data_IF_868706203760
#
_entry.id   IF_868706203760
#
_cell.length_a   1.000
_cell.length_b   1.000
_cell.length_c   1.000
_cell.angle_alpha   90.00
_cell.angle_beta   90.00
_cell.angle_gamma   90.00
#
_symmetry.space_group_name_H-M   'P 1'
#
loop_
_entity.id
_entity.type
_entity.pdbx_description
1 polymer ?
#
# COMPACT_ATOMS: atom_id res chain seq x y z
N UNK A 1 -8.17 -15.54 1.30
CA UNK A 1 -8.21 -14.84 0.06
C UNK A 1 -7.93 -13.70 -0.15
N UNK A 2 -7.81 -12.79 -1.18
CA UNK A 2 -7.18 -11.52 -1.57
C UNK A 2 -7.93 -10.82 -2.81
N UNK A 3 -8.16 -9.37 -2.52
CA UNK A 3 -8.74 -8.76 -3.92
C UNK A 3 -7.62 -7.69 -4.02
N UNK A 4 -7.66 -7.61 -5.73
CA UNK A 4 -7.01 -6.52 -6.12
C UNK A 4 -7.45 -5.51 -6.32
N UNK A 5 -6.48 -3.98 -6.86
CA UNK A 5 -7.54 -3.17 -7.08
C UNK A 5 -6.04 -2.42 -7.78
N UNK A 6 -5.80 -1.61 -8.78
CA UNK A 6 -5.45 -1.45 -9.70
C UNK A 6 -5.89 0.47 -9.86
N UNK A 7 -4.77 1.54 -9.40
CA UNK A 7 -5.45 3.13 -9.56
C UNK A 7 -4.24 3.56 -10.49
N UNK A 8 -4.77 4.34 -11.07
CA UNK A 8 -3.61 4.86 -12.10
C UNK A 8 -4.41 6.12 -13.20
N UNK A 9 -3.81 6.31 -13.90
CA UNK A 9 -4.05 7.38 -14.87
C UNK A 9 -4.83 6.45 -15.98
N UNK A 10 -5.45 6.56 -16.38
CA UNK A 10 -6.40 5.57 -17.81
C UNK A 10 -7.41 6.60 -19.01
N UNK A 11 -8.02 5.77 -19.82
CA UNK A 11 -8.65 6.31 -20.70
C UNK A 11 -10.04 5.83 -20.25
N UNK A 12 -10.29 4.11 -19.79
CA UNK A 12 -11.48 3.89 -19.38
C UNK A 12 -11.18 3.46 -17.92
N UNK A 13 -11.79 2.96 -17.04
CA UNK A 13 -11.72 2.54 -15.52
C UNK A 13 -13.48 2.14 -15.04
N UNK A 14 -12.94 1.57 -13.70
CA UNK A 14 -14.21 1.05 -12.76
C UNK A 14 -14.45 1.98 -11.93
N UNK A 15 -15.92 2.64 -11.72
CA UNK A 15 -16.36 3.12 -10.54
C UNK A 15 -16.93 1.75 -9.44
N UNK A 16 -15.91 1.83 -8.32
CA UNK A 16 -16.25 0.70 -7.73
C UNK A 16 -17.41 1.20 -6.68
N UNK A 17 -17.32 2.89 -6.35
CA UNK A 17 -18.27 2.92 -5.27
C UNK A 17 -19.41 3.21 -6.08
N UNK A 18 -19.84 2.93 -7.33
CA UNK A 18 -21.14 2.31 -8.29
C UNK A 18 -21.23 0.81 -8.88
N UNK A 19 -20.85 0.37 -8.01
CA UNK A 19 -20.91 -1.49 -8.29
C UNK A 19 -19.97 -1.49 -9.46
N UNK A 20 -19.08 -0.91 -9.91
CA UNK A 20 -18.35 -1.24 -10.99
C UNK A 20 -18.97 -0.71 -12.44
N UNK A 21 -19.64 0.01 -12.33
CA UNK A 21 -20.03 1.13 -13.33
C UNK A 21 -18.92 1.21 -14.31
N UNK A 22 -18.49 1.30 -15.62
CA UNK A 22 -17.35 2.11 -16.55
C UNK A 22 -17.29 3.40 -16.20
N UNK A 23 -16.41 3.80 -16.26
CA UNK A 23 -15.81 5.39 -16.16
C UNK A 23 -14.80 5.62 -17.84
N UNK A 24 -15.33 6.67 -19.00
CA UNK A 24 -15.63 6.26 -19.88
C UNK A 24 -14.39 8.24 -20.36
N UNK A 25 -14.23 8.33 -19.72
CA UNK A 25 -13.49 9.93 -19.40
C UNK A 25 -12.04 9.66 -18.93
N UNK A 26 -10.82 10.46 -19.66
CA UNK A 26 -9.62 10.27 -19.13
C UNK A 26 -9.38 10.49 -17.95
N UNK A 27 -8.55 10.29 -17.23
CA UNK A 27 -7.96 10.62 -15.93
C UNK A 27 -7.62 9.95 -14.64
N UNK A 28 -7.33 10.11 -13.58
CA UNK A 28 -7.11 8.75 -12.55
C UNK A 28 -8.07 8.51 -11.86
N UNK A 29 -8.29 6.97 -12.00
CA UNK A 29 -9.35 6.09 -11.57
C UNK A 29 -9.05 4.64 -11.25
N UNK A 30 -9.86 4.09 -10.81
CA UNK A 30 -9.70 2.30 -10.94
C UNK A 30 -9.26 2.03 -12.40
N UNK A 31 -8.28 1.82 -12.46
CA UNK A 31 -8.24 0.87 -13.82
C UNK A 31 -8.77 -0.31 -14.00
N UNK A 32 -8.53 -1.34 -12.86
CA UNK A 32 -9.17 -2.99 -12.96
C UNK A 32 -8.80 -3.07 -10.97
N UNK A 33 -10.14 -4.01 -10.59
CA UNK A 33 -9.92 -4.50 -9.45
C UNK A 33 -11.10 -5.94 -9.78
N UNK A 34 -10.57 -6.60 -8.29
CA UNK A 34 -11.63 -8.02 -8.55
C UNK A 34 -12.82 -7.61 -8.38
N UNK A 35 -14.01 -8.01 -9.19
CA UNK A 35 -15.21 -7.61 -9.43
C UNK A 35 -16.17 -7.97 -8.04
N UNK A 36 -16.02 -8.81 -7.10
CA UNK A 36 -16.12 -9.74 -6.03
C UNK A 36 -15.90 -8.20 -4.51
N UNK A 37 -14.61 -7.81 -5.00
CA UNK A 37 -14.26 -6.32 -4.15
C UNK A 37 -15.66 -5.79 -3.57
N UNK A 38 -16.42 -5.29 -4.83
CA UNK A 38 -18.00 -4.09 -4.89
C UNK A 38 -18.98 -4.85 -4.65
N UNK A 39 -18.96 -6.48 -4.44
CA UNK A 39 -20.52 -7.31 -4.49
C UNK A 39 -20.55 -7.28 -2.93
N UNK A 40 -19.42 -7.35 -2.12
CA UNK A 40 -19.88 -7.97 -0.93
C UNK A 40 -19.63 -7.00 0.26
N UNK A 41 -20.05 -6.56 1.30
CA UNK A 41 -19.66 -5.18 2.12
C UNK A 41 -18.78 -5.97 2.88
N UNK A 42 -17.68 -6.55 2.02
CA UNK A 42 -16.43 -6.66 2.89
C UNK A 42 -14.74 -5.99 3.06
N UNK A 43 -15.51 -4.77 2.76
CA UNK A 43 -14.34 -3.49 3.02
C UNK A 43 -15.12 -1.98 3.03
N UNK A 44 -15.05 -1.51 3.53
CA UNK A 44 -14.99 0.11 3.43
C UNK A 44 -14.51 0.83 2.25
N UNK A 45 -15.00 0.86 1.00
CA UNK A 45 -14.69 0.93 -0.48
C UNK A 45 -14.22 2.86 -0.01
N UNK A 46 -14.59 3.33 0.19
CA UNK A 46 -14.66 4.67 0.54
C UNK A 46 -13.10 4.91 0.67
N UNK A 47 -12.94 4.44 2.33
CA UNK A 47 -11.66 4.48 2.80
C UNK A 47 -10.71 4.04 1.87
N UNK A 48 -11.10 3.06 1.12
CA UNK A 48 -9.69 2.26 0.10
C UNK A 48 -9.90 3.45 -0.91
N UNK A 49 -10.30 3.71 -1.49
CA UNK A 49 -10.77 4.83 -2.64
C UNK A 49 -9.88 5.98 -2.51
N UNK A 50 -10.38 6.98 -1.25
CA UNK A 50 -9.49 8.10 -0.42
C UNK A 50 -7.93 7.76 -0.24
N UNK A 51 -7.57 6.26 -0.28
CA UNK A 51 -6.60 6.01 0.24
C UNK A 51 -5.37 5.68 -0.94
N UNK A 52 -5.99 5.10 -2.31
CA UNK A 52 -5.34 4.86 -3.02
C UNK A 52 -5.47 6.26 -4.32
N UNK A 53 -6.57 7.35 -3.98
CA UNK A 53 -6.00 8.45 -4.62
C UNK A 53 -4.93 9.74 -4.31
N UNK A 54 -4.08 9.04 -2.87
CA UNK A 54 -3.47 9.64 -2.29
C UNK A 54 -2.42 9.60 -3.27
N UNK A 55 -1.62 10.62 -4.29
CA UNK A 55 -0.33 10.78 -4.68
C UNK A 55 0.65 11.03 -3.37
N UNK A 56 1.84 9.97 -3.43
CA UNK A 56 2.64 10.49 -3.03
C UNK A 56 3.66 11.68 -3.54
N UNK A 57 4.90 12.15 -2.90
CA UNK A 57 5.70 13.25 -3.15
C UNK A 57 7.10 12.64 -4.44
N UNK A 58 7.07 12.79 -5.45
CA UNK A 58 8.13 12.45 -6.08
C UNK A 58 8.94 13.37 -7.27
N UNK A 59 9.70 13.18 -7.52
CA UNK A 59 10.49 14.05 -8.28
C UNK A 59 11.04 13.23 -9.71
N UNK A 60 11.19 13.99 -10.80
CA UNK A 60 11.71 13.18 -11.84
C UNK A 60 13.09 13.77 -12.53
N UNK A 61 13.64 13.35 -12.67
CA UNK A 61 14.14 12.44 -13.16
C UNK A 61 14.54 10.87 -11.58
N UNK A 62 14.84 12.62 -10.64
CA UNK A 62 15.08 11.57 -9.37
C UNK A 62 13.83 10.82 -8.55
N UNK A 63 14.05 9.81 -8.83
CA UNK A 63 12.64 9.25 -8.76
C UNK A 63 13.12 8.55 -6.95
N UNK A 64 12.00 8.35 -6.21
CA UNK A 64 12.21 7.70 -4.83
C UNK A 64 11.59 6.56 -5.30
N UNK A 65 12.12 5.47 -4.26
CA UNK A 65 11.49 4.03 -4.34
C UNK A 65 9.73 3.97 -4.03
N UNK A 66 9.45 3.01 -4.11
CA UNK A 66 7.94 2.23 -4.15
C UNK A 66 7.75 3.10 -2.31
N UNK A 67 7.04 3.06 -2.38
CA UNK A 67 6.31 3.77 -0.92
C UNK A 67 4.86 2.42 -0.72
N UNK A 68 4.87 2.42 0.31
CA UNK A 68 3.62 1.53 1.21
C UNK A 68 3.13 1.25 2.14
N UNK A 69 1.42 2.13 2.18
CA UNK A 69 0.61 1.98 2.89
C UNK A 69 -0.31 0.72 3.56
N UNK A 70 0.21 0.75 4.90
CA UNK A 70 -0.90 -0.72 5.25
C UNK A 70 -1.67 0.07 6.43
N UNK A 71 -2.97 -0.06 6.09
CA UNK A 71 -4.30 0.73 6.84
C UNK A 71 -5.06 -0.90 7.48
N UNK A 72 -5.40 -0.42 8.74
CA UNK A 72 -6.08 -1.49 9.45
C UNK A 72 -7.70 -1.11 9.69
N UNK A 73 -8.65 -0.77 9.42
CA UNK A 73 -9.81 -0.28 9.52
C UNK A 73 -10.77 -1.09 11.30
N UNK A 74 -11.62 -0.27 11.56
CA UNK A 74 -11.85 -0.56 12.69
C UNK A 74 -12.93 -2.04 11.84
N UNK A 75 -13.95 -1.66 11.13
CA UNK A 75 -14.23 -2.70 10.11
C UNK A 75 -13.94 -3.02 8.81
N UNK A 76 -14.30 -4.55 8.37
CA UNK A 76 -13.50 -4.92 7.00
C UNK A 76 -12.55 -5.45 7.10
N UNK A 77 -11.77 -5.40 5.89
CA UNK A 77 -10.57 -6.34 5.60
C UNK A 77 -9.68 -4.89 5.88
N UNK A 78 -8.36 -5.58 6.41
CA UNK A 78 -7.32 -4.65 6.10
C UNK A 78 -6.58 -4.30 4.51
N UNK A 79 -5.95 -3.15 4.00
CA UNK A 79 -5.17 -3.34 2.97
C UNK A 79 -3.92 -2.47 2.83
N UNK A 80 -3.00 -3.64 2.00
CA UNK A 80 -2.02 -2.90 1.66
C UNK A 80 -1.87 -2.48 0.20
N UNK A 81 -1.72 -0.94 0.19
CA UNK A 81 -1.01 -0.50 -0.91
C UNK A 81 0.22 0.01 -1.23
N UNK A 82 0.49 -0.70 -2.40
CA UNK A 82 1.88 -0.01 -3.05
C UNK A 82 1.73 1.10 -4.08
N UNK A 83 2.32 2.52 -3.82
CA UNK A 83 2.49 3.25 -4.24
C UNK A 83 3.98 3.26 -5.03
N UNK A 84 3.62 2.99 -6.87
CA UNK A 84 4.54 3.28 -7.83
C UNK A 84 4.79 4.24 -8.41
N UNK A 85 5.75 5.91 -8.59
CA UNK A 85 5.83 6.75 -9.84
C UNK A 85 6.14 5.97 -10.99
N UNK A 86 5.28 6.13 -12.02
CA UNK A 86 5.69 5.68 -13.37
C UNK A 86 6.77 6.88 -14.54
N UNK A 87 7.61 6.04 -14.91
CA UNK A 87 8.72 7.35 -15.39
C UNK A 87 8.16 7.75 -16.27
N UNK A 88 8.30 9.05 -16.25
CA UNK A 88 8.37 10.12 -17.90
C UNK A 88 9.05 9.97 -19.03
N UNK A 89 8.14 9.24 -19.82
CA UNK A 89 9.01 8.35 -20.98
C UNK A 89 8.65 9.38 -22.29
N UNK A 90 9.40 9.91 -22.95
CA UNK A 90 9.16 10.03 -24.16
C UNK A 90 8.77 9.69 -25.31
N UNK A 91 9.76 8.82 -25.12
CA UNK A 91 10.32 7.78 -26.53
C UNK A 91 8.95 6.80 -27.15
N UNK A 92 7.65 6.88 -25.87
CA UNK A 92 6.51 5.98 -25.79
C UNK A 92 5.81 6.26 -26.75
N UNK A 93 5.30 6.17 -28.22
CA UNK A 93 4.93 6.98 -28.78
C UNK A 93 2.77 6.05 -28.32
N UNK A 94 1.93 7.01 -28.66
CA UNK A 94 0.35 6.66 -28.62
C UNK A 94 -0.06 7.80 -28.62
N UNK A 95 -1.55 7.47 -28.57
CA UNK A 95 -2.83 8.98 -28.43
C UNK A 95 -3.50 8.73 -27.24
N UNK A 96 -2.55 9.90 -26.62
CA UNK A 96 -2.40 9.86 -24.70
C UNK A 96 -1.60 11.24 -24.58
N UNK A 97 -1.99 11.56 -23.41
CA UNK A 97 -1.26 13.18 -22.92
C UNK A 97 -0.01 11.95 -22.03
N UNK A 98 1.04 12.30 -22.76
CA UNK A 98 2.41 12.54 -22.70
C UNK A 98 2.82 13.35 -20.85
N UNK A 99 2.70 12.93 -20.05
CA UNK A 99 2.23 14.14 -19.14
C UNK A 99 3.01 13.70 -17.74
N UNK A 100 4.15 14.35 -16.91
CA UNK A 100 5.10 14.11 -16.06
C UNK A 100 3.87 14.15 -14.81
N UNK A 101 4.61 13.75 -13.63
CA UNK A 101 3.49 12.94 -12.59
C UNK A 101 3.05 11.73 -12.50
N UNK A 102 2.71 11.08 -13.27
CA UNK A 102 2.55 9.28 -13.55
C UNK A 102 2.91 8.59 -11.91
N UNK A 103 1.71 8.34 -11.88
CA UNK A 103 1.97 7.23 -10.43
C UNK A 103 1.01 6.11 -10.57
N UNK A 104 0.56 5.22 -9.77
CA UNK A 104 0.29 3.73 -9.77
C UNK A 104 0.17 3.69 -8.42
N UNK A 105 -1.51 3.48 -7.70
CA UNK A 105 -1.39 2.61 -6.48
C UNK A 105 -2.17 1.15 -6.83
N UNK A 106 -1.86 0.29 -6.86
CA UNK A 106 -2.33 -0.98 -5.90
C UNK A 106 -2.48 -1.25 -4.69
N UNK A 107 -3.75 -1.65 -4.70
CA UNK A 107 -3.85 -1.95 -3.32
C UNK A 107 -4.39 -4.20 -3.26
N UNK A 108 -3.74 -4.58 -1.98
CA UNK A 108 -3.94 -5.37 -1.99
C UNK A 108 -4.84 -5.84 -0.95
N UNK A 109 -5.79 -6.51 -1.00
CA UNK A 109 -7.57 -6.18 0.41
C UNK A 109 -7.31 -7.43 0.76
N UNK A 110 -7.50 -7.65 1.62
CA UNK A 110 -7.59 -9.43 2.41
C UNK A 110 -6.99 -9.27 3.73
N UNK A 111 -7.31 -10.51 4.44
CA UNK A 111 -7.07 -10.82 5.70
C UNK A 111 -5.32 -11.32 5.92
N UNK A 112 -4.61 -10.63 6.44
CA UNK A 112 -2.97 -10.95 6.72
C UNK A 112 -2.47 -11.89 7.46
N UNK A 113 -3.52 -12.30 8.76
CA UNK A 113 -3.34 -12.91 10.22
C UNK A 113 -2.63 -14.43 9.98
N UNK A 114 -2.19 -14.71 8.49
CA UNK A 114 -1.65 -15.98 8.20
C UNK A 114 -0.01 -15.18 7.69
N UNK A 115 0.00 -13.89 7.36
CA UNK A 115 1.14 -13.60 6.40
C UNK A 115 2.01 -12.09 7.57
N UNK A 116 2.89 -12.29 7.09
CA UNK A 116 3.53 -10.46 7.36
C UNK A 116 3.32 -9.69 6.63
N UNK A 117 3.08 -8.17 6.73
CA UNK A 117 2.35 -7.58 5.52
C UNK A 117 3.94 -7.56 5.19
N UNK A 118 5.03 -7.35 5.00
CA UNK A 118 6.67 -6.70 4.84
C UNK A 118 6.60 -8.22 4.07
N UNK A 119 6.67 -8.98 4.21
CA UNK A 119 6.54 -10.47 3.06
C UNK A 119 6.86 -10.05 1.51
N UNK A 120 5.71 -9.51 1.19
CA UNK A 120 4.99 -9.12 0.26
C UNK A 120 5.87 -7.83 -0.67
N UNK A 121 6.66 -7.21 0.13
CA UNK A 121 7.38 -6.31 -0.33
C UNK A 121 7.66 -6.71 -1.67
N UNK A 122 7.77 -5.39 -2.59
CA UNK A 122 8.78 -5.71 -3.81
C UNK A 122 8.54 -7.13 -4.36
N UNK A 123 7.67 -7.70 -3.95
CA UNK A 123 7.33 -9.41 -4.64
C UNK A 123 6.77 -9.28 -6.09
N UNK A 124 7.52 -9.65 -7.19
CA UNK A 124 6.85 -9.41 -8.51
C UNK A 124 5.82 -9.89 -9.22
N UNK A 125 5.20 -11.10 -8.01
CA UNK A 125 4.10 -11.89 -8.46
C UNK A 125 3.15 -11.59 -7.90
N UNK A 126 2.90 -10.30 -6.91
CA UNK A 126 2.05 -9.57 -5.92
C UNK A 126 1.91 -8.56 -6.99
N UNK A 127 2.94 -7.54 -6.97
CA UNK A 127 2.85 -6.16 -7.55
C UNK A 127 3.33 -6.72 -9.06
N UNK A 128 2.20 -6.88 -9.54
CA UNK A 128 2.68 -6.88 -11.48
C UNK A 128 2.27 -5.39 -12.04
N UNK A 129 1.54 -4.93 -11.67
CA UNK A 129 1.13 -3.36 -12.08
C UNK A 129 2.27 -2.43 -12.85
N UNK A 130 3.02 -2.67 -11.90
CA UNK A 130 3.88 -1.66 -11.68
C UNK A 130 5.08 -2.45 -12.93
N UNK A 131 4.89 -3.36 -13.76
CA UNK A 131 5.78 -3.77 -14.75
C UNK A 131 5.27 -2.91 -16.05
N UNK A 132 3.82 -2.58 -16.23
CA UNK A 132 3.71 -1.60 -16.63
C UNK A 132 3.51 -0.06 -17.41
N UNK A 133 3.59 0.40 -18.37
CA UNK A 133 4.23 1.36 -18.16
C UNK A 133 2.91 2.51 -18.31
N UNK A 134 2.70 3.71 -19.03
CA UNK A 134 1.81 4.72 -19.11
C UNK A 134 0.77 4.42 -20.00
N UNK A 135 1.31 4.03 -21.12
CA UNK A 135 0.97 3.62 -22.39
C UNK A 135 0.24 2.26 -22.34
N UNK A 136 0.38 1.62 -21.77
CA UNK A 136 -0.46 0.13 -21.57
C UNK A 136 -1.63 0.52 -21.20
N UNK A 137 -1.78 1.51 -20.14
CA UNK A 137 -2.97 1.70 -19.13
C UNK A 137 -4.19 2.62 -19.96
N UNK A 138 -3.86 2.96 -21.24
CA UNK A 138 -4.47 3.92 -22.51
C UNK A 138 -5.16 2.98 -22.98
N UNK A 139 -3.91 2.39 -23.83
CA UNK A 139 -4.14 1.85 -25.23
C UNK A 139 -5.02 0.61 -24.91
N UNK A 140 -5.08 -0.16 -23.92
CA UNK A 140 -5.72 -1.33 -22.96
C UNK A 140 -7.13 -0.98 -22.66
N UNK A 141 -7.72 -1.88 -22.75
CA UNK A 141 -9.26 -1.89 -21.83
C UNK A 141 -9.10 -2.76 -20.37
N UNK A 142 -9.34 -2.25 -19.45
CA UNK A 142 -9.54 -2.46 -18.23
C UNK A 142 -9.84 -4.08 -17.90
N UNK A 143 -9.73 -4.93 -17.74
CA UNK A 143 -9.59 -6.45 -17.23
C UNK A 143 -10.17 -7.04 -15.95
N UNK A 144 -11.04 -7.43 -15.75
CA UNK A 144 -10.95 -7.97 -14.71
C UNK A 144 -10.08 -8.39 -14.02
N UNK A 145 -9.77 -7.82 -12.41
CA UNK A 145 -8.62 -9.07 -11.64
C UNK A 145 -9.00 -10.23 -10.96
N UNK A 146 -8.48 -11.10 -11.21
CA UNK A 146 -8.54 -12.26 -10.69
C UNK A 146 -8.40 -12.23 -8.63
N UNK A 147 -9.57 -12.64 -7.99
CA UNK A 147 -9.05 -12.87 -6.30
C UNK A 147 -8.50 -14.01 -6.72
N UNK A 148 -7.19 -13.52 -5.82
CA UNK A 148 -6.11 -14.91 -5.61
C UNK A 148 -5.75 -15.27 -3.90
N UNK A 149 -5.31 -16.37 -3.43
CA UNK A 149 -4.80 -16.30 -2.63
C UNK A 149 -3.09 -15.95 -2.20
N UNK A 150 -2.87 -15.33 -1.53
CA UNK A 150 -1.08 -14.77 -1.27
C UNK A 150 -0.87 -15.69 -0.23
N UNK A 151 0.59 -16.31 -0.54
CA UNK A 151 1.29 -17.07 0.57
C UNK A 151 2.60 -16.10 0.50
N UNK A 152 2.92 -16.15 2.18
CA UNK A 152 4.71 -15.97 2.08
C UNK A 152 5.44 -16.60 1.01
N UNK A 153 6.55 -15.66 0.43
CA UNK A 153 6.97 -15.90 -0.69
C UNK A 153 8.38 -16.33 -0.46
N UNK A 154 8.33 -18.03 -0.87
CA UNK A 154 9.19 -18.95 -0.52
C UNK A 154 10.84 -18.26 -0.54
N UNK A 155 10.87 -16.69 -1.11
CA UNK A 155 11.88 -15.91 -1.68
C UNK A 155 11.61 -14.66 -1.02
N UNK A 156 11.68 -14.09 0.32
CA UNK A 156 10.95 -12.69 0.32
C UNK A 156 11.93 -12.00 -0.34
N UNK A 157 11.68 -10.37 -0.61
CA UNK A 157 13.14 -9.58 -0.66
C UNK A 157 13.74 -8.95 0.54
N UNK A 158 12.98 -9.51 1.46
CA UNK A 158 13.54 -9.11 2.89
C UNK A 158 13.92 -10.63 3.74
N UNK A 159 14.87 -11.53 3.72
CA UNK A 159 14.64 -12.67 4.64
C UNK A 159 14.57 -12.36 6.14
N UNK A 160 14.42 -13.39 6.86
CA UNK A 160 14.29 -13.30 8.39
C UNK A 160 15.93 -13.02 8.52
N UNK A 161 17.03 -13.40 8.02
CA UNK A 161 18.40 -13.50 8.04
C UNK A 161 18.69 -12.16 7.70
N UNK A 162 18.07 -11.37 6.28
CA UNK A 162 18.51 -9.95 6.62
C UNK A 162 18.07 -9.27 7.57
N UNK A 163 17.00 -9.26 8.02
CA UNK A 163 16.29 -8.17 8.86
C UNK A 163 17.52 -8.82 10.36
N UNK A 164 17.48 -10.10 10.63
CA UNK A 164 18.55 -10.36 11.83
C UNK A 164 20.05 -9.64 11.64
N UNK A 165 20.22 -9.77 10.69
CA UNK A 165 21.39 -8.99 10.36
C UNK A 165 21.56 -7.14 10.63
N UNK A 166 20.46 -6.83 9.36
CA UNK A 166 20.06 -5.25 10.20
C UNK A 166 19.96 -4.88 11.29
N UNK A 167 19.81 -5.44 12.33
CA UNK A 167 18.95 -5.86 13.90
C UNK A 167 20.53 -5.75 14.64
N UNK A 168 21.20 -6.69 14.79
CA UNK A 168 22.57 -7.06 15.44
C UNK A 168 23.53 -6.05 14.50
N UNK A 169 23.51 -5.02 13.86
CA UNK A 169 24.19 -3.77 13.46
C UNK A 169 24.04 -2.75 14.28
N UNK A 170 24.19 -3.19 15.99
CA UNK A 170 23.74 -2.23 17.02
C UNK A 170 22.05 -1.15 16.48
N UNK A 171 21.50 -2.25 16.13
CA UNK A 171 19.82 -1.43 16.02
C UNK A 171 18.80 -2.47 17.62
N UNK A 172 19.35 -3.24 17.91
CA UNK A 172 18.24 -4.18 19.11
C UNK A 172 18.02 -3.30 19.89
N UNK A 173 18.78 -2.46 20.85
CA UNK A 173 17.88 -1.99 21.47
C UNK A 173 16.72 -1.10 21.33
N UNK A 174 17.05 -0.22 19.86
CA UNK A 174 16.18 0.46 19.83
C UNK A 174 14.71 -0.32 18.66
N UNK A 175 14.86 -1.45 18.40
CA UNK A 175 13.53 -2.47 18.37
C UNK A 175 13.28 -2.39 19.27
N UNK A 176 14.03 -3.25 20.36
CA UNK A 176 13.20 -2.97 21.78
C UNK A 176 12.29 -2.08 22.56
N UNK A 177 12.98 -1.25 22.47
CA UNK A 177 11.90 0.27 22.36
C UNK A 177 11.23 0.93 21.71
N UNK A 178 11.30 0.67 20.17
CA UNK A 178 9.78 0.46 19.29
C UNK A 178 9.03 -0.30 19.73
N UNK A 179 9.18 -1.71 20.08
CA UNK A 179 8.06 -2.97 20.11
C UNK A 179 7.81 -2.88 21.87
N UNK A 180 7.99 -2.25 22.35
CA UNK A 180 7.58 -1.10 23.85
C UNK A 180 7.06 -0.31 23.57
N UNK A 181 6.83 0.53 23.27
CA UNK A 181 6.06 1.82 22.74
C UNK A 181 4.49 1.52 21.76
N UNK A 182 4.93 0.31 21.24
CA UNK A 182 3.39 -0.39 20.25
C UNK A 182 3.14 -0.81 21.32
N UNK A 183 3.16 -2.28 21.89
CA UNK A 183 2.65 -2.45 22.91
C UNK A 183 2.19 -1.71 24.25
N UNK A 184 2.29 -0.50 24.51
CA UNK A 184 2.10 0.58 25.04
C UNK A 184 0.72 0.97 24.44
N UNK A 185 0.77 1.45 23.19
CA UNK A 185 -0.36 2.11 22.35
C UNK A 185 -1.76 1.00 22.26
N UNK A 186 -1.20 -0.38 21.97
CA UNK A 186 -2.20 -1.29 22.44
C UNK A 186 -3.18 -0.86 23.47
N UNK A 187 -2.65 -0.53 24.70
CA UNK A 187 -3.11 -0.18 26.16
C UNK A 187 -3.82 0.75 25.90
N UNK A 188 -3.71 1.68 24.70
CA UNK A 188 -4.47 2.98 24.98
C UNK A 188 -5.83 3.08 24.21
N UNK A 189 -6.92 3.88 24.64
CA UNK A 189 -7.84 4.09 23.62
C UNK A 189 -7.67 4.00 22.74
N UNK A 190 -8.23 4.19 21.14
CA UNK A 190 -7.75 4.84 19.94
C UNK A 190 -7.32 6.59 19.87
N UNK A 191 -8.26 7.22 20.57
CA UNK A 191 -7.87 8.75 20.40
C UNK A 191 -6.77 9.34 21.58
N UNK A 192 -6.06 8.05 22.11
CA UNK A 192 -4.75 8.53 22.76
C UNK A 192 -3.78 7.70 22.07
N UNK A 193 -3.91 6.75 21.34
CA UNK A 193 -2.48 6.19 20.73
C UNK A 193 -1.34 6.86 20.37
N UNK A 194 -0.47 7.15 19.84
CA UNK A 194 0.40 7.62 19.13
C UNK A 194 1.33 7.35 18.22
N UNK A 195 1.47 7.92 16.66
CA UNK A 195 2.29 6.95 16.02
C UNK A 195 3.89 7.02 16.43
N UNK A 196 4.09 6.27 16.26
CA UNK A 196 5.61 6.15 15.81
C UNK A 196 6.44 6.09 15.09
N UNK A 197 7.50 6.96 14.91
CA UNK A 197 8.04 7.75 13.62
C UNK A 197 9.28 7.07 14.04
N UNK A 198 9.64 6.96 12.37
CA UNK A 198 11.03 6.06 12.19
C UNK A 198 11.72 7.04 11.66
N UNK A 199 12.95 7.58 11.54
CA UNK A 199 13.80 8.40 10.51
C UNK A 199 14.89 7.42 10.20
N UNK A 200 15.44 6.71 8.83
CA UNK A 200 16.50 6.50 8.42
C UNK A 200 17.21 6.85 7.27
N UNK A 201 18.14 6.49 6.45
CA UNK A 201 19.15 6.98 5.72
C UNK A 201 18.49 6.70 4.34
N UNK A 202 17.87 5.36 4.09
CA UNK A 202 17.27 4.79 3.14
C UNK A 202 15.56 4.43 3.19
N UNK A 203 14.79 4.17 2.70
CA UNK A 203 13.42 3.27 2.10
C UNK A 203 14.04 2.26 2.35
N UNK A 204 14.74 1.05 2.03
CA UNK A 204 15.32 -0.17 2.23
C UNK A 204 15.39 -0.31 4.21
N UNK A 205 16.19 0.62 4.83
CA UNK A 205 16.06 0.60 5.60
C UNK A 205 14.73 0.67 6.71
N UNK A 206 13.86 1.65 6.05
CA UNK A 206 12.41 1.67 6.41
C UNK A 206 11.97 0.38 6.50
N UNK A 207 12.02 0.39 5.45
CA UNK A 207 11.52 -1.30 5.07
C UNK A 207 11.62 -2.48 5.67
N UNK A 208 12.91 -2.94 6.25
CA UNK A 208 14.01 -3.42 6.81
C UNK A 208 13.42 -3.28 8.70
N UNK A 209 12.94 -1.73 9.29
CA UNK A 209 12.23 -1.32 10.25
C UNK A 209 11.05 -1.98 10.45
N UNK A 210 9.90 -1.96 9.22
CA UNK A 210 8.81 -2.67 9.68
C UNK A 210 8.69 -4.22 9.37
N UNK A 211 9.81 -4.60 9.02
CA UNK A 211 9.78 -6.44 9.52
C UNK A 211 10.19 -6.34 10.20
N UNK A 212 11.26 -5.66 11.05
CA UNK A 212 11.89 -6.54 12.72
C UNK A 212 11.09 -5.89 13.23
N UNK A 213 10.06 -4.80 13.81
CA UNK A 213 9.08 -4.54 13.98
C UNK A 213 8.28 -6.33 14.06
N UNK A 214 7.62 -5.93 12.87
CA UNK A 214 6.11 -7.23 12.78
C UNK A 214 6.56 -8.71 12.99
N UNK A 215 8.10 -8.83 12.70
CA UNK A 215 8.63 -10.09 13.14
C UNK A 215 8.71 -10.30 14.87
N UNK A 216 9.06 -9.34 15.45
CA UNK A 216 8.72 -9.23 16.54
C UNK A 216 7.35 -9.99 17.57
N UNK A 217 6.88 -9.94 16.83
CA UNK A 217 4.97 -10.08 17.00
C UNK A 217 5.05 -11.73 16.45
N UNK A 218 3.46 -12.19 16.74
CA UNK A 218 3.13 -13.02 15.87
C UNK A 218 2.27 -12.26 14.78
N UNK A 219 2.45 -13.29 13.56
CA UNK A 219 1.68 -12.90 12.48
C UNK A 219 -0.02 -12.29 12.45
N UNK A 220 0.07 -12.95 13.27
CA UNK A 220 -2.02 -12.37 13.56
C UNK A 220 -2.07 -10.95 14.40
N UNK A 221 -0.66 -10.85 15.26
CA UNK A 221 -1.01 -9.26 16.03
C UNK A 221 0.19 -8.39 14.96
N UNK A 222 1.07 -8.42 14.02
CA UNK A 222 1.66 -7.94 13.60
C UNK A 222 0.34 -7.51 11.97
N UNK A 223 -0.37 -8.02 11.71
CA UNK A 223 -1.07 -7.85 10.74
C UNK A 223 -2.64 -6.77 11.60
N UNK A 224 -2.31 -6.33 12.18
CA UNK A 224 -3.00 -5.34 13.12
C UNK A 224 -2.37 -3.85 13.64
N UNK A 225 -0.91 -4.15 13.41
CA UNK A 225 -0.12 -2.48 13.73
C UNK A 225 -0.29 -2.10 11.61
N UNK A 226 -0.96 -0.94 11.70
CA UNK A 226 -0.65 -0.11 10.40
C UNK A 226 0.61 0.68 10.55
N UNK A 227 0.79 0.69 9.33
CA UNK A 227 2.27 1.56 9.16
C UNK A 227 2.45 2.24 7.34
N UNK A 228 3.35 3.20 7.73
CA UNK A 228 3.60 3.70 6.32
C UNK A 228 4.93 3.82 6.19
N UNK A 229 5.69 3.62 4.96
CA UNK A 229 7.19 3.86 4.75
C UNK A 229 7.23 4.89 4.20
N UNK A 230 6.35 5.84 3.84
CA UNK A 230 6.29 7.20 3.62
C UNK A 230 5.48 8.26 4.15
N UNK A 231 5.54 9.36 4.47
CA UNK A 231 4.67 10.57 5.17
C UNK A 231 4.99 11.70 4.60
N UNK A 232 4.33 12.10 3.44
CA UNK A 232 4.83 13.58 3.09
C UNK A 232 4.02 14.81 3.69
N UNK A 233 2.62 14.52 4.36
CA UNK A 233 2.42 15.52 5.44
C UNK A 233 2.04 15.25 6.72
N UNK A 234 2.87 15.05 7.02
CA UNK A 234 3.29 14.38 8.73
C UNK A 234 2.65 15.69 9.68
N UNK A 235 3.04 17.12 9.24
CA UNK A 235 2.32 17.87 10.32
C UNK A 235 0.83 18.57 10.81
N UNK A 236 0.06 18.34 10.03
CA UNK A 236 -1.31 18.61 9.78
C UNK A 236 -2.86 17.78 9.70
N UNK A 237 -1.83 16.65 9.46
CA UNK A 237 -3.48 15.40 8.86
C UNK A 237 -3.50 14.20 9.75
N UNK A 238 -2.82 13.39 10.15
CA UNK A 238 -2.33 12.35 11.02
C UNK A 238 -3.82 11.79 11.95
N UNK A 239 -4.69 12.04 11.70
CA UNK A 239 -5.80 11.65 12.53
C UNK A 239 -6.10 10.72 11.79
N UNK A 240 -6.18 9.32 11.68
CA UNK A 240 -6.54 8.34 11.30
C UNK A 240 -7.33 7.81 12.16
N UNK A 241 -8.62 7.97 12.71
CA UNK A 241 -9.64 8.00 12.92
C UNK A 241 -10.84 7.96 11.77
N UNK A 242 -11.03 6.72 10.69
CA UNK A 242 -12.33 7.01 10.50
C UNK A 242 -13.35 6.78 11.43
N UNK A 243 -13.96 8.00 11.71
CA UNK A 243 -15.47 8.12 12.78
C UNK A 243 -16.40 7.24 11.93
N UNK A 244 -17.34 6.28 12.27
CA UNK A 244 -18.63 5.60 11.70
C UNK A 244 -19.06 6.63 10.74
N UNK A 245 -18.78 7.86 10.12
CA UNK A 245 -19.30 8.51 9.15
C UNK A 245 -18.35 8.82 8.04
N UNK A 246 -17.43 8.39 8.09
CA UNK A 246 -16.22 8.49 6.88
C UNK A 246 -15.42 9.62 6.93
N UNK A 247 -15.61 10.72 8.02
CA UNK A 247 -14.39 11.41 8.14
C UNK A 247 -13.11 11.52 9.00
N UNK A 248 -12.52 11.89 8.54
CA UNK A 248 -11.06 12.14 9.40
C UNK A 248 -11.09 13.52 10.33
#
# INVERSE_FOLDING_TARGET
MYYDLIYTRCRHGVDILRSGQPILSDGFKVYACCSDLYKEDIVDLQLVMNSLQKKQSFSEPDFMDDAYLYAVPDAGFSFLNSFHPIPYDLSVTGDFAKRPGMYLNHAIIGNFKYLYPFEIFHDRKVWTARENNEAYYYENEPADLECREIRASESPFYSFSKIGNFIKDGRADALKKAVAFILGQFLLPLDKRKYLVIKDESSENIEMWIGAIELAFSPRIASNIPFATRMDKFINSNIYYVKEDGSF
#
